data_IF_141528107568
#
_entry.id   IF_141528107568
#
_cell.length_a   1.000
_cell.length_b   1.000
_cell.length_c   1.000
_cell.angle_alpha   90.00
_cell.angle_beta   90.00
_cell.angle_gamma   90.00
#
_symmetry.space_group_name_H-M   'P 1'
#
loop_
_entity.id
_entity.type
_entity.pdbx_description
1 polymer ?
#
# COMPACT_ATOMS: atom_id res chain seq x y z
N UNK A 1 8.42 -28.89 -48.16
CA UNK A 1 8.69 -29.21 -46.68
C UNK A 1 8.20 -27.84 -45.75
N UNK A 2 9.34 -27.20 -45.84
CA UNK A 2 9.20 -25.89 -45.33
C UNK A 2 8.64 -24.50 -45.54
N UNK A 3 7.88 -24.29 -46.73
CA UNK A 3 6.77 -23.97 -47.36
C UNK A 3 5.56 -24.28 -46.52
N UNK A 4 5.31 -25.67 -46.50
CA UNK A 4 4.05 -25.83 -46.54
C UNK A 4 3.89 -25.88 -44.35
N UNK A 5 5.03 -26.38 -43.56
CA UNK A 5 5.23 -26.05 -42.50
C UNK A 5 4.86 -24.38 -41.83
N UNK A 6 5.35 -23.38 -43.09
CA UNK A 6 5.06 -22.05 -42.60
C UNK A 6 3.59 -21.28 -42.82
N UNK A 7 3.11 -22.20 -44.14
CA UNK A 7 1.70 -22.02 -43.90
C UNK A 7 1.02 -22.31 -43.00
N UNK A 8 0.95 -23.64 -42.68
CA UNK A 8 0.47 -24.62 -41.59
C UNK A 8 0.06 -23.42 -40.31
N UNK A 9 1.57 -22.61 -39.84
CA UNK A 9 2.02 -21.87 -38.98
C UNK A 9 1.38 -20.33 -38.94
N UNK A 10 1.20 -20.06 -40.08
CA UNK A 10 0.56 -19.11 -40.65
C UNK A 10 -1.56 -18.91 -40.25
N UNK A 11 -1.26 -20.39 -40.69
CA UNK A 11 -2.80 -20.84 -40.75
C UNK A 11 -3.17 -21.06 -39.58
N UNK A 12 -2.58 -21.31 -38.29
CA UNK A 12 -2.62 -21.96 -36.57
C UNK A 12 -2.57 -20.42 -36.17
N UNK A 13 -1.66 -19.48 -36.13
CA UNK A 13 -2.25 -18.34 -35.96
C UNK A 13 -2.61 -17.54 -36.17
N UNK A 14 -3.63 -17.74 -37.56
CA UNK A 14 -4.90 -16.66 -38.17
C UNK A 14 -5.97 -17.54 -37.30
N UNK A 15 -5.58 -18.50 -37.15
CA UNK A 15 -7.24 -19.10 -36.54
C UNK A 15 -7.26 -19.14 -35.04
N UNK A 16 -5.65 -19.23 -34.28
CA UNK A 16 -5.76 -18.72 -33.26
C UNK A 16 -5.81 -17.24 -32.74
N UNK A 17 -5.83 -16.32 -33.72
CA UNK A 17 -6.65 -15.07 -33.97
C UNK A 17 -8.02 -14.60 -33.90
N UNK A 18 -8.35 -15.28 -34.75
CA UNK A 18 -9.89 -15.58 -35.02
C UNK A 18 -11.06 -16.07 -33.81
N UNK A 19 -9.99 -17.30 -32.68
CA UNK A 19 -10.91 -17.68 -31.51
C UNK A 19 -10.94 -17.05 -30.21
N UNK A 20 -9.99 -16.11 -30.42
CA UNK A 20 -9.69 -14.77 -29.33
C UNK A 20 -11.00 -13.66 -29.42
N UNK A 21 -11.89 -13.80 -30.64
CA UNK A 21 -12.62 -12.75 -31.05
C UNK A 21 -13.95 -13.14 -30.61
N UNK A 22 -14.45 -14.25 -30.21
CA UNK A 22 -15.72 -15.02 -29.79
C UNK A 22 -16.12 -15.48 -29.05
N UNK A 23 -15.28 -15.47 -27.56
CA UNK A 23 -15.53 -16.15 -26.63
C UNK A 23 -16.21 -15.22 -25.93
N UNK A 24 -17.71 -15.34 -25.26
CA UNK A 24 -18.25 -14.72 -24.56
C UNK A 24 -17.23 -14.52 -23.13
N UNK A 25 -17.03 -13.33 -22.95
CA UNK A 25 -16.46 -12.53 -21.89
C UNK A 25 -16.94 -13.18 -20.67
N UNK A 26 -16.31 -14.26 -19.65
CA UNK A 26 -16.69 -14.07 -18.51
C UNK A 26 -17.19 -13.06 -17.71
N UNK A 27 -17.74 -12.42 -18.36
CA UNK A 27 -18.11 -11.25 -17.66
C UNK A 27 -19.72 -10.93 -17.88
N UNK A 28 -20.19 -11.38 -17.04
CA UNK A 28 -21.74 -10.94 -16.37
C UNK A 28 -22.79 -11.75 -16.01
N UNK A 29 -21.73 -12.90 -15.16
CA UNK A 29 -22.31 -13.41 -13.65
C UNK A 29 -21.95 -12.74 -12.48
N UNK A 30 -21.85 -11.50 -12.17
CA UNK A 30 -21.61 -11.20 -10.87
C UNK A 30 -22.80 -11.32 -10.12
N UNK A 31 -22.93 -12.30 -9.49
CA UNK A 31 -24.03 -12.49 -8.41
C UNK A 31 -24.03 -11.27 -7.59
N UNK A 32 -24.77 -11.03 -7.64
CA UNK A 32 -25.30 -9.34 -6.56
C UNK A 32 -25.41 -10.05 -5.30
N UNK A 33 -24.46 -9.62 -4.28
CA UNK A 33 -24.80 -10.02 -2.95
C UNK A 33 -25.43 -9.07 -1.87
N UNK A 34 -26.64 -9.64 -1.36
CA UNK A 34 -27.21 -8.51 -0.39
C UNK A 34 -26.59 -9.26 0.97
N UNK A 35 -25.81 -8.29 1.62
CA UNK A 35 -25.12 -8.31 2.79
C UNK A 35 -26.36 -7.64 4.33
N UNK A 36 -27.02 -7.86 5.15
CA UNK A 36 -27.49 -7.70 5.85
C UNK A 36 -27.67 -6.00 6.23
N UNK A 37 -26.56 -5.43 6.06
CA UNK A 37 -26.41 -4.00 5.73
C UNK A 37 -26.71 -3.16 4.61
N UNK A 38 -27.99 -3.78 3.92
CA UNK A 38 -28.39 -3.10 3.04
C UNK A 38 -27.86 -2.55 1.37
N UNK A 39 -26.19 -2.79 1.60
CA UNK A 39 -25.36 -2.16 0.42
C UNK A 39 -24.88 -3.65 -0.22
N UNK A 40 -25.64 -2.93 -1.46
CA UNK A 40 -25.07 -3.50 -2.54
C UNK A 40 -23.42 -3.15 -3.12
N UNK A 41 -22.99 -4.61 -3.37
CA UNK A 41 -21.63 -4.37 -3.53
C UNK A 41 -20.89 -5.59 -5.15
N UNK A 42 -21.40 -4.98 -6.04
CA UNK A 42 -21.26 -5.79 -7.26
C UNK A 42 -19.65 -6.72 -7.40
N UNK A 43 -18.92 -6.13 -6.96
CA UNK A 43 -17.44 -6.71 -7.30
C UNK A 43 -16.66 -6.92 -5.88
N UNK A 44 -17.50 -7.27 -4.35
CA UNK A 44 -17.28 -7.91 -3.24
C UNK A 44 -16.76 -9.44 -3.75
N UNK A 45 -17.98 -10.09 -4.58
CA UNK A 45 -17.75 -11.53 -4.83
C UNK A 45 -16.44 -12.24 -5.46
N UNK A 46 -15.38 -10.92 -6.23
CA UNK A 46 -14.32 -11.67 -6.37
C UNK A 46 -13.11 -11.49 -5.40
N UNK A 47 -13.79 -11.06 -4.30
CA UNK A 47 -12.51 -11.09 -3.01
C UNK A 47 -12.89 -12.70 -1.92
N UNK A 48 -14.33 -13.04 -2.25
CA UNK A 48 -14.38 -14.46 -1.53
C UNK A 48 -13.54 -15.51 -1.50
N UNK A 49 -13.27 -16.47 -0.86
CA UNK A 49 -12.79 -17.54 -0.64
C UNK A 49 -13.55 -18.85 -1.63
N UNK A 50 -14.77 -18.80 -1.92
CA UNK A 50 -15.78 -19.44 -2.77
C UNK A 50 -17.13 -19.09 -2.49
N UNK A 51 -17.91 -18.91 -3.46
CA UNK A 51 -19.44 -18.54 -3.03
C UNK A 51 -20.35 -19.26 -2.29
N UNK A 52 -19.72 -20.46 -1.16
CA UNK A 52 -20.10 -20.41 -0.34
C UNK A 52 -19.51 -20.40 1.18
N UNK A 53 -18.22 -19.16 0.98
CA UNK A 53 -17.77 -18.93 2.12
C UNK A 53 -18.12 -17.48 2.04
N UNK A 54 -19.27 -16.81 2.20
CA UNK A 54 -19.84 -15.52 1.83
C UNK A 54 -18.86 -14.69 2.40
N UNK A 55 -18.41 -15.11 4.17
CA UNK A 55 -17.75 -13.66 5.23
C UNK A 55 -16.44 -13.83 5.29
N UNK A 56 -15.76 -14.97 3.88
CA UNK A 56 -14.07 -14.86 4.59
C UNK A 56 -13.28 -14.35 2.79
N UNK A 57 -12.59 -13.21 3.31
CA UNK A 57 -12.05 -12.96 2.27
C UNK A 57 -10.73 -14.04 2.13
N UNK A 58 -10.29 -14.18 0.49
CA UNK A 58 -8.86 -14.68 -0.33
C UNK A 58 -8.74 -13.95 -1.23
N UNK A 59 -7.37 -13.74 -0.82
CA UNK A 59 -6.15 -13.12 -2.29
C UNK A 59 -6.03 -14.14 -3.27
N UNK A 60 -6.58 -13.62 -4.65
CA UNK A 60 -6.35 -14.49 -5.70
C UNK A 60 -4.93 -13.95 -6.30
N UNK A 61 -3.84 -14.39 -6.46
CA UNK A 61 -3.02 -14.53 -7.59
C UNK A 61 -3.27 -13.90 -8.87
N UNK A 62 -3.02 -12.17 -8.84
CA UNK A 62 -3.46 -11.33 -10.58
C UNK A 62 -3.18 -12.63 -11.66
N UNK A 63 -2.42 -13.08 -11.84
CA UNK A 63 -2.13 -13.65 -13.20
C UNK A 63 -1.79 -15.36 -13.36
N UNK A 64 -2.36 -15.78 -11.84
CA UNK A 64 -2.61 -17.30 -11.37
C UNK A 64 -3.85 -17.54 -10.96
N UNK A 65 -4.88 -17.41 -11.28
CA UNK A 65 -6.07 -18.22 -10.62
C UNK A 65 -6.56 -18.57 -9.98
N UNK A 66 -5.52 -19.74 -10.49
CA UNK A 66 -5.33 -20.85 -9.33
C UNK A 66 -4.92 -20.54 -8.38
N UNK A 67 -3.92 -20.16 -8.21
CA UNK A 67 -3.39 -19.30 -6.53
C UNK A 67 -3.59 -18.43 -5.97
N UNK A 68 -4.29 -18.83 -4.66
CA UNK A 68 -4.80 -18.28 -3.70
C UNK A 68 -4.70 -18.23 -2.63
N UNK A 69 -4.29 -17.27 -1.73
CA UNK A 69 -3.91 -17.80 -0.06
C UNK A 69 -4.90 -18.13 0.33
N UNK A 70 -4.57 -18.49 2.03
CA UNK A 70 -5.56 -19.13 3.01
C UNK A 70 -6.22 -17.93 3.33
N UNK A 71 -7.88 -18.11 3.81
CA UNK A 71 -8.44 -16.96 3.96
C UNK A 71 -8.75 -16.61 5.27
N UNK A 72 -8.49 -15.23 5.00
CA UNK A 72 -8.56 -14.50 6.33
C UNK A 72 -9.64 -14.28 7.19
N UNK A 73 -9.58 -14.43 8.70
CA UNK A 73 -10.73 -13.89 9.63
C UNK A 73 -11.50 -13.48 8.87
N UNK A 74 -12.73 -14.13 9.23
CA UNK A 74 -14.36 -13.63 9.15
C UNK A 74 -14.68 -12.21 9.64
N UNK A 75 -14.25 -12.13 10.57
CA UNK A 75 -14.23 -10.28 11.30
C UNK A 75 -13.74 -9.32 10.08
N UNK A 76 -12.79 -9.93 8.77
CA UNK A 76 -11.90 -9.05 8.38
C UNK A 76 -12.48 -8.15 7.87
N UNK A 77 -13.73 -8.41 7.06
CA UNK A 77 -14.20 -8.00 5.87
C UNK A 77 -15.43 -6.79 6.48
N UNK A 78 -15.90 -6.88 8.05
CA UNK A 78 -16.76 -5.86 8.73
C UNK A 78 -15.68 -4.34 9.34
N UNK A 79 -14.31 -4.99 9.37
CA UNK A 79 -13.06 -4.47 9.81
C UNK A 79 -12.92 -3.39 8.59
N UNK A 80 -12.79 -3.92 7.43
CA UNK A 80 -12.26 -3.07 6.10
C UNK A 80 -13.87 -2.26 5.50
N UNK A 81 -15.16 -2.40 5.92
CA UNK A 81 -15.92 -1.72 5.71
C UNK A 81 -16.34 -0.82 6.31
N UNK A 82 -16.01 -0.86 7.63
CA UNK A 82 -16.20 0.65 8.57
C UNK A 82 -14.95 1.19 8.16
N UNK A 83 -13.96 1.31 7.19
CA UNK A 83 -13.08 2.18 6.97
C UNK A 83 -13.52 2.87 5.59
N UNK A 84 -14.99 2.97 5.23
CA UNK A 84 -15.74 2.88 4.05
C UNK A 84 -14.78 3.27 2.99
N UNK A 85 -14.41 2.43 2.67
CA UNK A 85 -13.09 1.93 1.62
C UNK A 85 -13.99 1.91 -0.01
N UNK A 86 -15.30 0.94 0.45
CA UNK A 86 -15.66 0.32 -0.92
C UNK A 86 -16.95 1.51 -0.52
N UNK A 87 -17.69 2.27 0.46
CA UNK A 87 -18.80 2.78 -0.07
C UNK A 87 -19.27 4.23 -0.87
N UNK A 88 -18.03 4.21 -1.34
CA UNK A 88 -18.13 5.58 -1.92
C UNK A 88 -17.23 4.78 -3.30
N UNK A 89 -17.55 4.15 -4.45
CA UNK A 89 -16.95 4.31 -5.48
C UNK A 89 -17.23 5.42 -6.62
N UNK A 90 -18.42 6.12 -6.35
CA UNK A 90 -18.22 7.46 -7.42
C UNK A 90 -17.24 8.41 -6.25
N UNK A 91 -16.46 8.52 -5.55
CA UNK A 91 -15.32 9.25 -5.00
C UNK A 91 -14.11 8.27 -5.83
N UNK A 92 -14.16 7.50 -6.52
CA UNK A 92 -12.92 6.84 -7.14
C UNK A 92 -12.02 8.32 -8.29
N UNK A 93 -11.39 8.68 -7.81
CA UNK A 93 -10.60 9.52 -8.82
C UNK A 93 -9.78 9.15 -9.39
N UNK A 94 -9.44 10.20 -10.88
CA UNK A 94 -8.45 9.80 -11.89
C UNK A 94 -7.45 10.44 -11.97
N UNK A 95 -6.14 10.37 -11.32
CA UNK A 95 -4.98 10.78 -10.68
C UNK A 95 -4.64 12.20 -11.51
N UNK A 96 -4.64 12.06 -13.11
CA UNK A 96 -4.28 13.16 -13.72
C UNK A 96 -5.21 14.49 -13.83
N UNK A 97 -6.52 14.07 -13.52
CA UNK A 97 -7.60 15.00 -13.56
C UNK A 97 -7.49 15.73 -12.20
N UNK A 98 -7.56 15.05 -11.21
CA UNK A 98 -7.65 15.18 -9.74
C UNK A 98 -6.91 16.25 -9.42
N UNK A 99 -5.34 16.25 -10.18
CA UNK A 99 -4.14 16.67 -10.05
C UNK A 99 -4.54 18.25 -10.55
N UNK A 100 -5.51 18.77 -11.45
CA UNK A 100 -5.42 19.87 -12.30
C UNK A 100 -6.39 20.92 -11.18
N UNK A 101 -7.09 20.24 -10.61
CA UNK A 101 -7.70 21.42 -9.77
C UNK A 101 -7.65 20.65 -7.91
N UNK A 102 -7.25 19.94 -7.74
CA UNK A 102 -6.98 19.47 -6.00
C UNK A 102 -5.63 19.33 -5.84
N UNK A 103 -5.12 18.99 -4.49
CA UNK A 103 -3.59 19.05 -4.18
C UNK A 103 -3.99 17.66 -3.67
N UNK A 104 -2.82 16.55 -3.26
CA UNK A 104 -2.99 15.75 -2.32
C UNK A 104 -2.49 15.87 -0.96
N UNK A 105 -3.54 15.76 0.32
CA UNK A 105 -3.29 16.11 1.31
C UNK A 105 -1.84 15.82 1.78
N UNK A 106 -1.26 16.12 2.79
CA UNK A 106 -0.03 15.17 3.68
C UNK A 106 -0.35 14.73 5.21
N UNK A 107 -0.07 13.24 5.34
CA UNK A 107 -0.48 12.63 5.91
C UNK A 107 0.58 12.00 6.85
N UNK A 108 0.81 12.10 8.30
CA UNK A 108 2.09 11.59 9.23
C UNK A 108 1.18 11.30 10.32
N UNK A 109 2.61 10.13 10.93
CA UNK A 109 1.74 9.60 12.58
C UNK A 109 3.03 9.44 13.59
N UNK A 110 2.89 9.84 14.44
CA UNK A 110 3.55 9.50 15.69
C UNK A 110 3.49 9.19 17.08
N UNK A 111 4.07 8.40 18.05
CA UNK A 111 4.14 8.16 19.35
C UNK A 111 4.72 9.26 20.14
N UNK A 112 4.89 9.23 21.07
CA UNK A 112 5.31 9.92 21.91
C UNK A 112 7.33 9.92 21.32
N UNK A 113 7.59 8.44 21.71
CA UNK A 113 8.89 8.03 21.12
C UNK A 113 9.14 8.78 20.00
N UNK A 114 8.69 9.15 19.02
CA UNK A 114 9.00 9.87 17.52
C UNK A 114 8.25 11.30 17.60
N UNK A 115 8.03 11.78 18.62
CA UNK A 115 7.63 13.00 18.37
C UNK A 115 8.87 14.11 17.98
N UNK A 116 9.82 14.11 19.13
CA UNK A 116 10.68 15.35 18.23
C UNK A 116 10.93 14.89 17.02
N UNK A 117 11.41 13.82 15.79
CA UNK A 117 11.45 13.62 14.96
C UNK A 117 10.34 14.35 13.60
N UNK A 118 9.12 13.42 14.27
CA UNK A 118 7.94 14.00 13.07
C UNK A 118 7.81 15.47 13.41
N UNK A 119 7.98 16.09 14.88
CA UNK A 119 8.33 17.78 14.22
C UNK A 119 8.90 18.04 13.30
N UNK A 120 9.94 16.97 12.95
CA UNK A 120 11.18 17.99 11.82
C UNK A 120 10.88 17.74 10.62
N UNK A 121 9.69 16.51 10.34
CA UNK A 121 9.34 16.18 9.04
C UNK A 121 7.91 17.39 9.13
N UNK A 122 7.36 17.45 9.72
CA UNK A 122 6.26 18.27 9.63
C UNK A 122 6.43 19.91 9.77
N UNK A 123 7.78 20.31 9.80
CA UNK A 123 8.48 21.18 10.13
C UNK A 123 8.87 21.62 8.42
N UNK A 124 9.41 20.52 7.93
CA UNK A 124 9.73 20.55 6.08
C UNK A 124 8.53 20.40 5.37
N UNK A 125 7.38 19.84 6.05
CA UNK A 125 6.13 20.34 4.83
C UNK A 125 5.72 21.50 5.24
N UNK A 126 5.40 22.65 6.15
CA UNK A 126 5.34 24.08 6.61
C UNK A 126 6.84 24.51 5.69
N UNK A 127 7.58 24.23 5.74
CA UNK A 127 8.55 24.99 4.93
C UNK A 127 8.29 25.21 3.25
N UNK A 128 8.29 23.98 2.79
CA UNK A 128 7.96 23.78 1.34
C UNK A 128 6.72 24.26 0.74
N UNK A 129 5.61 24.00 1.57
CA UNK A 129 4.46 23.64 1.36
C UNK A 129 3.52 24.64 2.03
N UNK A 130 3.49 25.89 2.72
CA UNK A 130 2.98 26.80 3.88
C UNK A 130 1.65 26.47 4.07
N UNK A 131 0.85 26.91 2.93
CA UNK A 131 -0.61 26.48 3.08
C UNK A 131 -1.08 25.20 2.90
N UNK A 132 -0.41 24.07 2.89
CA UNK A 132 -0.95 22.73 2.63
C UNK A 132 -1.78 21.94 3.89
N UNK A 133 -2.60 21.40 4.47
CA UNK A 133 -3.14 20.52 5.40
C UNK A 133 -2.47 19.86 5.30
N UNK A 134 -2.24 19.30 6.69
CA UNK A 134 -0.64 18.23 7.48
C UNK A 134 -2.54 17.49 8.28
N UNK A 135 -2.03 16.19 7.88
CA UNK A 135 -3.21 15.13 8.55
C UNK A 135 -2.33 14.62 9.60
N UNK A 136 -2.84 14.62 10.99
CA UNK A 136 -1.41 14.09 11.88
C UNK A 136 -2.37 12.88 12.78
N UNK A 137 -1.93 11.54 13.23
CA UNK A 137 -2.55 10.66 13.47
C UNK A 137 -1.83 10.31 14.91
N UNK A 138 -2.09 10.90 15.96
CA UNK A 138 -1.61 10.21 17.23
C UNK A 138 -1.77 8.54 17.38
N UNK A 139 -0.59 7.79 17.57
CA UNK A 139 -0.36 6.95 18.39
C UNK A 139 0.41 6.79 19.55
N UNK A 140 -0.29 7.80 20.59
CA UNK A 140 0.08 8.22 21.88
C UNK A 140 1.29 8.68 21.94
N UNK A 141 0.87 10.25 22.11
CA UNK A 141 1.20 11.14 22.86
C UNK A 141 0.98 10.90 24.27
N UNK A 142 1.89 11.88 24.87
CA UNK A 142 1.31 12.82 25.92
C UNK A 142 0.63 14.34 26.12
N UNK A 143 -0.27 14.50 26.99
CA UNK A 143 -0.88 15.73 26.79
C UNK A 143 -0.32 16.97 26.45
N UNK A 144 0.54 16.99 27.46
CA UNK A 144 1.81 18.14 26.46
C UNK A 144 2.34 18.17 25.19
N UNK A 145 2.64 17.03 24.60
CA UNK A 145 2.87 16.71 23.47
C UNK A 145 1.84 17.25 22.51
N UNK A 146 0.57 16.92 22.54
CA UNK A 146 -0.81 16.93 22.12
C UNK A 146 -1.04 18.59 22.24
N UNK A 147 -0.93 18.95 22.79
CA UNK A 147 -1.14 20.62 23.24
C UNK A 147 0.21 21.41 22.18
N UNK A 148 0.87 21.06 22.17
CA UNK A 148 1.91 21.43 21.71
C UNK A 148 1.96 21.34 20.04
N UNK A 149 1.25 20.01 19.48
CA UNK A 149 0.81 19.63 18.41
C UNK A 149 0.17 20.41 17.85
N UNK A 150 -1.36 20.55 18.69
CA UNK A 150 -2.69 21.64 18.30
C UNK A 150 -1.91 22.90 18.00
N UNK A 151 -0.79 23.49 18.22
CA UNK A 151 -0.65 24.84 18.19
C UNK A 151 -0.43 24.69 16.48
N UNK A 152 0.18 23.83 15.94
CA UNK A 152 0.67 23.69 14.46
C UNK A 152 0.03 24.12 13.79
N UNK A 153 0.44 25.07 12.30
CA UNK A 153 -0.44 25.73 11.87
C UNK A 153 -0.57 24.45 10.34
N UNK A 154 -2.09 25.08 10.05
CA UNK A 154 -2.56 24.14 9.50
C UNK A 154 -2.23 22.25 9.40
N UNK A 155 -2.93 22.05 10.43
CA UNK A 155 -2.71 20.47 11.27
C UNK A 155 -3.77 20.28 11.39
N UNK A 156 -4.29 18.93 11.33
CA UNK A 156 -5.61 18.32 11.83
C UNK A 156 -4.98 17.63 13.13
N UNK A 157 -5.50 17.14 13.97
CA UNK A 157 -5.18 16.11 14.89
C UNK A 157 -5.96 15.31 15.33
N UNK A 158 -5.96 14.20 14.81
CA UNK A 158 -6.82 12.57 14.51
C UNK A 158 -5.97 11.78 15.80
N UNK A 159 -6.63 11.65 16.86
CA UNK A 159 -6.42 10.31 17.54
C UNK A 159 -6.63 9.19 17.56
N UNK A 160 -5.50 8.04 16.64
CA UNK A 160 -6.05 6.82 16.48
C UNK A 160 -6.74 5.83 17.43
N UNK A 161 -7.86 5.66 16.95
CA UNK A 161 -8.88 4.31 17.59
C UNK A 161 -8.16 3.13 17.94
N UNK A 162 -7.25 2.88 18.20
CA UNK A 162 -6.97 1.67 19.20
C UNK A 162 -7.82 0.95 19.69
N UNK A 163 -9.20 1.48 20.40
CA UNK A 163 -10.31 0.88 21.16
C UNK A 163 -11.07 0.05 19.69
N UNK A 164 -11.03 0.38 18.36
CA UNK A 164 -11.64 0.05 17.42
C UNK A 164 -10.93 -1.85 16.66
N UNK A 165 -9.51 -1.93 17.13
CA UNK A 165 -8.97 -2.78 16.89
C UNK A 165 -8.64 -3.77 17.80
N UNK A 166 -7.97 -4.88 16.74
CA UNK A 166 -7.31 -6.18 17.89
C UNK A 166 -6.02 -5.41 18.46
N UNK A 167 -6.37 -6.25 19.72
CA UNK A 167 -4.93 -5.33 20.80
C UNK A 167 -3.51 -5.20 20.04
N UNK A 168 -3.28 -6.42 19.19
CA UNK A 168 -2.13 -6.10 18.53
C UNK A 168 -1.48 -5.27 17.84
N UNK A 169 -2.62 -3.83 17.54
CA UNK A 169 -2.29 -2.62 16.48
C UNK A 169 -1.51 -1.75 17.48
N UNK A 170 -1.43 -1.92 18.86
CA UNK A 170 -0.89 -1.56 19.80
C UNK A 170 0.58 -1.76 19.77
N UNK A 171 1.40 -2.63 19.09
CA UNK A 171 2.50 -3.06 18.44
C UNK A 171 2.92 -2.15 17.42
N UNK A 172 3.67 -0.74 18.05
CA UNK A 172 3.59 0.15 16.44
C UNK A 172 4.33 -0.36 15.63
N UNK A 173 5.13 -0.94 15.80
CA UNK A 173 6.54 -0.89 15.32
C UNK A 173 6.04 -2.41 13.95
N UNK A 174 5.19 -2.31 13.97
CA UNK A 174 4.77 -3.72 12.79
C UNK A 174 3.97 -2.92 12.05
N UNK A 175 3.43 -1.76 12.04
CA UNK A 175 2.91 -0.38 11.74
C UNK A 175 1.06 -1.17 10.77
N UNK A 176 0.68 -1.53 11.51
CA UNK A 176 -0.75 -2.10 11.04
C UNK A 176 -1.14 -1.15 11.19
N UNK A 177 -1.35 0.12 11.93
CA UNK A 177 -1.99 1.46 11.60
C UNK A 177 -1.93 2.41 10.34
N UNK A 178 -0.69 1.95 9.62
CA UNK A 178 -0.39 2.82 8.94
C UNK A 178 -1.47 2.68 6.97
N UNK A 179 -1.65 1.05 6.98
CA UNK A 179 -2.79 1.17 6.12
C UNK A 179 -4.29 1.90 6.76
N UNK A 180 -4.68 1.83 7.67
CA UNK A 180 -5.90 2.17 8.10
C UNK A 180 -5.62 3.92 7.86
N UNK A 181 -4.41 4.21 8.36
CA UNK A 181 -5.06 5.89 8.21
C UNK A 181 -4.86 6.31 6.77
N UNK A 182 -3.89 5.70 5.87
CA UNK A 182 -4.26 6.31 4.42
C UNK A 182 -5.12 6.16 3.91
N UNK A 183 -6.12 4.49 4.31
CA UNK A 183 -7.10 4.42 3.85
C UNK A 183 -8.51 5.29 4.22
N UNK A 184 -8.52 5.99 5.80
CA UNK A 184 -9.26 6.54 6.49
C UNK A 184 -9.55 8.06 5.36
N UNK A 185 -8.23 8.24 5.13
CA UNK A 185 -7.46 9.77 4.79
C UNK A 185 -7.48 9.77 3.25
N UNK A 186 -7.64 8.87 2.25
CA UNK A 186 -7.87 8.49 1.29
C UNK A 186 -9.61 8.78 1.01
N UNK A 187 -10.32 8.55 2.09
CA UNK A 187 -12.42 8.21 1.55
C UNK A 187 -12.49 9.53 1.87
N UNK A 188 -11.78 10.66 2.70
CA UNK A 188 -12.07 12.08 2.55
C UNK A 188 -11.26 12.83 1.85
N UNK A 189 -10.18 12.68 1.66
CA UNK A 189 -9.64 13.77 0.25
C UNK A 189 -8.88 13.11 -1.17
N UNK A 190 -9.21 12.10 -1.76
CA UNK A 190 -9.06 11.62 -2.75
C UNK A 190 -7.84 11.25 -3.07
N UNK A 191 -6.72 11.76 -2.36
CA UNK A 191 -4.97 11.68 -2.87
C UNK A 191 -4.50 12.15 -1.67
N UNK A 192 -3.17 11.38 -1.30
CA UNK A 192 -2.33 11.45 -0.05
C UNK A 192 -1.19 11.20 -0.22
N UNK A 193 -0.59 12.27 -0.09
CA UNK A 193 1.12 12.43 0.82
C UNK A 193 1.20 11.38 1.99
N UNK A 194 2.14 10.49 1.99
CA UNK A 194 1.93 9.61 3.41
C UNK A 194 3.71 9.74 3.53
N UNK A 195 4.11 10.43 4.78
CA UNK A 195 5.39 10.57 5.51
C UNK A 195 5.37 9.61 6.80
N UNK A 196 6.44 9.01 6.85
CA UNK A 196 6.98 8.67 7.93
C UNK A 196 8.01 10.01 8.66
N UNK A 197 8.16 9.86 10.26
CA UNK A 197 8.70 10.70 10.90
C UNK A 197 10.25 11.03 10.26
N UNK A 198 10.47 10.24 9.85
CA UNK A 198 12.26 9.74 9.71
C UNK A 198 12.19 10.80 8.23
N UNK A 199 11.26 11.03 7.43
CA UNK A 199 11.28 12.34 6.18
C UNK A 199 11.30 13.43 6.11
N UNK A 200 12.00 14.08 4.98
CA UNK A 200 11.87 15.35 4.78
C UNK A 200 11.90 15.92 3.33
N UNK A 201 10.93 17.16 3.44
CA UNK A 201 10.78 17.40 2.14
C UNK A 201 12.11 18.00 1.66
N UNK A 202 12.57 18.70 0.61
CA UNK A 202 13.89 19.47 0.08
C UNK A 202 13.29 20.41 -0.79
N UNK A 203 12.14 20.13 -1.48
CA UNK A 203 11.76 21.25 -2.39
C UNK A 203 10.24 20.98 -2.33
N UNK A 204 9.57 22.35 -3.11
CA UNK A 204 8.35 22.59 -3.41
C UNK A 204 7.70 22.08 -4.55
N UNK A 205 8.71 22.09 -5.38
CA UNK A 205 8.72 21.28 -6.91
C UNK A 205 8.45 19.85 -7.04
N UNK A 206 7.17 19.30 -7.05
CA UNK A 206 6.58 18.40 -7.10
C UNK A 206 6.19 17.93 -8.70
N UNK A 207 6.32 18.89 -9.91
CA UNK A 207 5.76 18.87 -11.23
C UNK A 207 6.02 17.49 -11.59
N UNK A 208 7.45 17.21 -11.87
CA UNK A 208 7.88 16.20 -12.20
C UNK A 208 7.77 14.92 -11.84
N UNK A 209 7.29 14.66 -10.66
CA UNK A 209 6.02 13.63 -9.74
C UNK A 209 4.59 13.92 -10.58
N UNK A 210 4.16 14.55 -10.27
CA UNK A 210 2.86 14.55 -10.97
C UNK A 210 2.70 14.50 -12.58
N UNK A 211 3.69 14.93 -13.40
CA UNK A 211 4.14 14.57 -15.06
C UNK A 211 4.15 12.70 -14.97
N UNK A 212 4.56 11.90 -13.82
CA UNK A 212 4.18 10.94 -14.29
C UNK A 212 2.66 10.34 -14.60
N UNK A 213 2.13 10.97 -13.76
CA UNK A 213 0.11 10.30 -14.24
C UNK A 213 -0.82 11.18 -15.50
N UNK A 214 0.68 12.18 -15.92
CA UNK A 214 -0.14 12.51 -17.37
C UNK A 214 -0.49 11.50 -18.26
N UNK A 215 -1.25 11.28 -19.17
CA UNK A 215 -1.50 10.31 -20.20
C UNK A 215 -1.12 11.21 -21.30
N UNK A 216 0.11 10.57 -21.85
CA UNK A 216 0.61 10.67 -23.00
C UNK A 216 0.36 9.80 -23.97
N UNK A 217 0.09 10.07 -25.76
CA UNK A 217 -0.52 9.29 -26.65
C UNK A 217 0.57 8.14 -26.49
N UNK A 218 1.73 8.77 -26.30
CA UNK A 218 2.86 7.69 -26.70
C UNK A 218 3.32 6.03 -25.55
N UNK A 219 3.01 6.81 -24.50
CA UNK A 219 3.31 5.63 -23.22
C UNK A 219 1.93 4.46 -23.15
N UNK A 220 2.76 3.29 -23.33
CA UNK A 220 1.84 2.16 -23.20
C UNK A 220 1.64 1.88 -21.98
N UNK A 221 0.65 1.24 -21.87
CA UNK A 221 -0.38 1.18 -20.51
C UNK A 221 0.55 0.13 -19.81
N UNK A 222 1.37 -0.19 -20.04
CA UNK A 222 2.59 -1.32 -19.33
C UNK A 222 3.53 -0.44 -18.74
N UNK A 223 3.95 0.77 -18.98
CA UNK A 223 4.47 1.78 -18.72
C UNK A 223 3.73 2.63 -17.59
N UNK A 224 2.52 2.78 -17.94
CA UNK A 224 2.21 4.03 -16.85
C UNK A 224 2.32 3.68 -14.69
N UNK A 225 2.62 4.71 -13.98
CA UNK A 225 3.08 4.66 -12.94
C UNK A 225 1.32 4.40 -12.30
N UNK A 226 1.76 3.52 -11.47
CA UNK A 226 0.16 2.68 -10.37
C UNK A 226 0.26 3.62 -9.51
N UNK A 227 -1.17 3.75 -8.95
CA UNK A 227 -1.63 4.94 -8.21
C UNK A 227 -1.67 4.72 -6.76
N UNK A 228 -0.76 3.78 -6.70
CA UNK A 228 0.08 3.70 -5.37
C UNK A 228 1.61 3.98 -5.50
N UNK A 229 2.31 5.00 -5.23
CA UNK A 229 3.70 5.68 -5.65
C UNK A 229 4.62 5.26 -4.62
N UNK A 230 5.79 4.65 -4.69
CA UNK A 230 6.88 5.02 -3.74
C UNK A 230 8.06 5.39 -4.18
N UNK A 231 8.71 5.87 -3.16
CA UNK A 231 9.98 7.25 -3.57
C UNK A 231 11.00 6.67 -3.38
N UNK A 232 11.41 6.23 -2.54
CA UNK A 232 12.55 5.38 -1.91
C UNK A 232 13.41 4.41 -1.81
N UNK A 233 14.38 3.63 -2.63
CA UNK A 233 14.76 2.36 -3.08
C UNK A 233 15.55 2.23 -1.96
N UNK A 234 15.58 0.14 -1.73
CA UNK A 234 16.32 0.61 -0.49
C UNK A 234 17.68 -0.35 -0.90
N UNK A 235 17.32 -0.98 -2.19
CA UNK A 235 18.78 -1.10 -2.92
C UNK A 235 18.70 -2.77 -2.44
N UNK A 236 17.84 -3.47 -1.82
CA UNK A 236 17.48 -4.83 -1.61
C UNK A 236 16.53 -5.62 -1.83
N UNK A 237 15.83 -6.90 -2.68
CA UNK A 237 15.07 -7.78 -2.71
C UNK A 237 13.81 -7.41 -1.84
N UNK A 238 12.62 -7.52 -2.28
CA UNK A 238 11.38 -7.45 -1.35
C UNK A 238 11.61 -9.32 -1.16
N UNK A 239 11.37 -10.03 -1.65
CA UNK A 239 11.71 -11.70 -1.50
C UNK A 239 12.92 -11.55 -0.07
N UNK A 240 14.09 -11.24 0.27
CA UNK A 240 15.06 -10.88 1.16
C UNK A 240 14.46 -10.42 2.38
N UNK A 241 13.24 -9.08 2.27
CA UNK A 241 13.05 -9.01 3.32
C UNK A 241 11.40 -9.05 4.22
N UNK A 242 10.78 -9.87 2.95
CA UNK A 242 9.33 -10.67 3.45
C UNK A 242 9.21 -11.99 3.51
N UNK A 243 9.78 -12.39 5.44
CA UNK A 243 9.67 -13.47 6.11
C UNK A 243 9.30 -15.12 5.10
N UNK A 244 10.09 -15.59 4.68
CA UNK A 244 9.43 -16.80 3.93
C UNK A 244 9.74 -17.63 5.60
N UNK A 245 8.69 -18.01 6.12
CA UNK A 245 9.03 -19.02 8.00
C UNK A 245 9.86 -20.05 7.30
N UNK A 246 10.55 -20.22 7.94
CA UNK A 246 12.07 -21.58 7.86
C UNK A 246 11.43 -22.81 8.82
N UNK A 247 10.13 -23.24 8.73
CA UNK A 247 10.01 -24.29 8.36
C UNK A 247 10.21 -25.37 6.68
N UNK A 248 10.25 -24.07 6.35
CA UNK A 248 10.19 -24.33 4.45
C UNK A 248 11.43 -24.67 3.68
N UNK A 249 12.41 -25.31 4.37
CA UNK A 249 13.18 -25.72 3.45
C UNK A 249 13.16 -27.39 4.63
N UNK A 250 13.65 -27.49 5.74
CA UNK A 250 13.66 -28.85 6.64
C UNK A 250 12.86 -29.40 6.04
N UNK A 251 11.60 -29.29 6.23
CA UNK A 251 10.00 -29.79 6.31
C UNK A 251 9.53 -30.55 4.99
N UNK A 252 10.55 -30.11 3.72
CA UNK A 252 10.21 -30.92 2.85
C UNK A 252 9.60 -32.90 2.84
N UNK A 253 10.11 -33.08 3.75
CA UNK A 253 9.44 -34.32 4.32
C UNK A 253 8.21 -34.77 4.82
N UNK A 254 8.34 -34.13 6.30
CA UNK A 254 7.62 -34.90 7.51
C UNK A 254 6.81 -34.33 8.27
N UNK A 255 6.23 -33.03 8.21
CA UNK A 255 5.25 -32.48 9.57
C UNK A 255 4.65 -31.62 9.71
N UNK A 256 3.43 -31.55 10.18
CA UNK A 256 2.41 -30.60 10.53
C UNK A 256 2.18 -28.90 9.82
N UNK A 257 0.74 -28.57 9.60
CA UNK A 257 0.00 -27.81 8.83
C UNK A 257 0.02 -26.46 10.04
N UNK A 258 1.32 -26.34 10.25
CA UNK A 258 0.99 -24.67 11.28
C UNK A 258 2.71 -24.19 10.97
N UNK A 259 2.62 -22.84 10.94
CA UNK A 259 3.56 -21.59 11.22
C UNK A 259 4.61 -21.40 9.63
N UNK A 260 4.32 -20.11 9.33
CA UNK A 260 3.53 -18.58 9.13
C UNK A 260 4.13 -17.95 7.88
N UNK A 261 3.74 -16.84 7.27
CA UNK A 261 2.41 -16.98 7.08
C UNK A 261 1.79 -15.42 6.12
N UNK A 262 2.67 -14.60 5.56
CA UNK A 262 2.73 -13.56 4.91
C UNK A 262 2.42 -14.46 3.49
N UNK A 263 3.06 -15.22 2.94
CA UNK A 263 3.14 -15.55 1.80
C UNK A 263 1.58 -16.67 1.45
N UNK A 264 1.54 -17.22 2.71
CA UNK A 264 -0.01 -18.24 2.62
C UNK A 264 -1.09 -17.18 2.42
N UNK A 265 -1.19 -15.92 3.05
CA UNK A 265 -2.38 -15.17 2.99
C UNK A 265 -2.18 -14.27 1.37
N UNK A 266 -0.72 -13.92 0.98
CA UNK A 266 -0.95 -13.29 0.07
C UNK A 266 0.31 -14.23 -0.68
N UNK A 267 -0.35 -15.17 -1.24
CA UNK A 267 0.74 -15.87 -2.61
C UNK A 267 1.60 -15.27 -3.81
N UNK A 268 2.71 -15.37 -4.31
CA UNK A 268 3.68 -14.79 -4.62
C UNK A 268 4.69 -15.87 -5.91
N UNK A 269 4.72 -15.71 -6.99
CA UNK A 269 5.83 -16.18 -7.51
C UNK A 269 7.16 -16.17 -7.06
N UNK A 270 7.60 -16.94 -6.13
CA UNK A 270 9.38 -16.91 -5.49
C UNK A 270 10.16 -16.79 -6.49
N UNK A 271 10.17 -17.67 -7.44
CA UNK A 271 11.01 -17.59 -8.53
C UNK A 271 11.45 -16.28 -9.21
N UNK A 272 10.33 -15.25 -9.48
CA UNK A 272 10.14 -14.04 -9.86
C UNK A 272 11.00 -13.17 -8.77
N UNK A 273 10.60 -13.36 -7.71
CA UNK A 273 10.79 -12.33 -6.58
C UNK A 273 12.08 -12.71 -6.46
N UNK A 274 13.06 -13.72 -6.22
CA UNK A 274 14.55 -13.62 -5.91
C UNK A 274 15.45 -13.32 -7.42
N UNK A 275 14.37 -12.58 -8.30
CA UNK A 275 15.48 -11.56 -9.56
C UNK A 275 15.75 -9.99 -8.85
N UNK A 276 16.51 -9.68 -9.84
CA UNK A 276 16.55 -7.89 -9.05
C UNK A 276 15.78 -7.30 -9.26
N UNK A 277 14.47 -7.63 -10.24
CA UNK A 277 13.50 -6.33 -10.68
C UNK A 277 12.90 -5.88 -9.92
N UNK A 278 12.46 -7.13 -8.42
CA UNK A 278 11.77 -6.98 -7.74
C UNK A 278 12.20 -5.91 -6.86
N UNK A 279 12.61 -5.13 -6.74
CA UNK A 279 13.30 -4.15 -5.56
C UNK A 279 12.44 -3.62 -4.67
N UNK A 280 12.70 -3.60 -3.17
CA UNK A 280 11.65 -3.15 -2.19
C UNK A 280 12.23 -1.89 -2.40
N UNK A 281 10.60 -1.45 -1.97
CA UNK A 281 10.88 0.34 -2.16
C UNK A 281 10.56 0.79 -0.65
N UNK A 282 11.02 1.80 0.43
CA UNK A 282 10.36 2.10 1.57
C UNK A 282 9.33 2.49 1.34
N UNK A 283 8.44 1.70 2.69
CA UNK A 283 7.16 2.47 2.40
C UNK A 283 7.19 3.94 3.50
N UNK A 284 8.24 4.34 3.55
CA UNK A 284 7.78 6.02 4.33
C UNK A 284 7.42 6.94 3.95
N UNK A 285 7.84 7.03 2.20
CA UNK A 285 7.18 8.08 1.73
C UNK A 285 6.33 7.75 0.28
N UNK A 286 5.07 7.90 0.51
CA UNK A 286 4.21 7.49 -0.43
C UNK A 286 3.53 8.36 -1.02
N UNK A 287 3.01 8.73 -2.45
CA UNK A 287 1.93 9.18 -3.28
C UNK A 287 1.08 8.51 -3.25
N UNK A 288 -0.08 8.52 -2.80
CA UNK A 288 -1.68 7.48 -2.90
C UNK A 288 -2.64 8.12 -3.53
N UNK A 289 -2.89 7.45 -4.67
CA UNK A 289 -4.07 7.79 -4.68
C UNK A 289 -5.36 6.99 -5.14
N UNK A 290 -6.61 7.66 -4.68
CA UNK A 290 -8.39 6.92 -4.51
C UNK A 290 -8.66 6.00 -5.74
N UNK A 291 -7.91 5.76 -6.34
CA UNK A 291 -8.28 4.85 -7.77
C UNK A 291 -9.03 3.92 -7.20
N UNK A 292 -9.62 3.23 -8.04
CA UNK A 292 -10.46 1.75 -8.39
C UNK A 292 -9.63 0.99 -8.38
N UNK A 293 -8.42 0.74 -8.95
CA UNK A 293 -7.06 0.15 -8.95
C UNK A 293 -6.71 0.19 -7.80
N UNK A 294 -5.77 0.91 -7.23
CA UNK A 294 -5.24 1.34 -5.87
C UNK A 294 -5.88 0.79 -4.38
N UNK A 295 -7.42 0.89 -4.73
CA UNK A 295 -8.49 0.71 -3.47
C UNK A 295 -8.09 -1.20 -3.27
N UNK A 296 -9.00 -1.16 -4.86
CA UNK A 296 -9.27 -3.14 -5.17
C UNK A 296 -8.28 -3.69 -4.95
N UNK A 297 -7.11 -3.36 -5.85
CA UNK A 297 -6.36 -4.43 -5.85
C UNK A 297 -5.02 -4.44 -5.08
N UNK A 298 -4.89 -2.95 -3.95
CA UNK A 298 -3.83 -3.05 -3.20
C UNK A 298 -4.46 -2.42 -1.44
N UNK A 299 -5.16 -1.75 -1.16
CA UNK A 299 -5.18 -1.81 -0.05
C UNK A 299 -6.59 -2.05 0.38
N UNK A 300 -7.10 -2.54 0.22
CA UNK A 300 -8.27 -4.06 0.15
C UNK A 300 -7.12 -5.06 1.15
N UNK A 301 -6.30 -5.97 0.19
CA UNK A 301 -5.65 -6.59 0.81
C UNK A 301 -4.67 -6.58 1.76
N UNK A 302 -3.71 -5.13 1.16
CA UNK A 302 -3.07 -4.62 3.10
C UNK A 302 -3.54 -4.17 4.08
N UNK A 303 -4.69 -3.96 4.08
CA UNK A 303 -5.81 -4.07 5.48
C UNK A 303 -6.35 -5.12 5.76
N UNK A 304 -6.32 -6.09 4.81
CA UNK A 304 -7.00 -7.22 5.18
C UNK A 304 -5.68 -7.96 5.96
N UNK A 305 -4.37 -7.73 5.25
CA UNK A 305 -3.24 -8.28 6.37
C UNK A 305 -2.71 -7.55 7.34
N UNK A 306 -3.21 -6.28 7.73
CA UNK A 306 -3.19 -5.90 8.64
C UNK A 306 -4.11 -6.35 10.12
N UNK A 307 -5.45 -6.36 9.71
CA UNK A 307 -6.20 -7.00 10.47
C UNK A 307 -5.80 -8.46 10.87
N UNK A 308 -4.98 -8.77 10.21
CA UNK A 308 -4.61 -10.72 10.38
C UNK A 308 -3.39 -10.60 10.85
N UNK A 309 -3.52 -11.21 12.84
CA UNK A 309 -2.19 -11.01 12.97
C UNK A 309 -1.17 -11.81 12.54
N UNK A 310 -1.13 -12.95 12.06
CA UNK A 310 -0.10 -13.26 11.30
C UNK A 310 0.51 -13.36 9.84
N UNK A 311 -0.67 -12.44 9.18
CA UNK A 311 -0.08 -12.00 8.20
C UNK A 311 1.40 -11.01 7.94
N UNK A 312 0.40 -9.53 8.47
CA UNK A 312 1.46 -8.25 8.60
C UNK A 312 2.66 -8.97 9.68
N UNK A 313 2.57 -9.17 10.47
CA UNK A 313 3.55 -9.49 11.29
C UNK A 313 3.93 -11.49 11.52
N UNK A 314 4.70 -12.23 11.83
CA UNK A 314 5.15 -13.55 12.15
C UNK A 314 5.78 -13.19 13.13
N UNK A 315 5.31 -14.62 13.94
CA UNK A 315 6.37 -14.70 15.18
C UNK A 315 7.78 -14.46 15.73
N UNK A 316 8.27 -15.09 13.87
CA UNK A 316 10.04 -15.01 14.13
C UNK A 316 10.25 -13.57 13.67
N UNK A 317 9.24 -12.28 13.39
CA UNK A 317 9.50 -11.47 12.71
C UNK A 317 10.45 -10.65 13.26
N UNK A 318 11.61 -10.25 13.01
CA UNK A 318 12.56 -9.11 13.31
C UNK A 318 12.77 -8.29 12.17
N UNK A 319 12.71 -6.88 13.28
CA UNK A 319 12.36 -5.55 12.00
C UNK A 319 14.36 -5.37 11.50
N UNK A 320 15.26 -6.27 11.95
CA UNK A 320 16.85 -5.71 11.71
C UNK A 320 16.92 -6.59 10.90
N UNK A 321 17.59 -6.35 9.80
CA UNK A 321 17.87 -7.20 8.52
C UNK A 321 19.35 -7.74 8.62
N UNK A 322 20.00 -9.02 8.46
CA UNK A 322 20.71 -9.97 8.41
C UNK A 322 20.87 -9.99 7.16
N UNK A 323 21.55 -9.41 5.73
CA UNK A 323 22.32 -9.50 4.71
C UNK A 323 23.34 -10.57 4.03
N UNK A 324 23.37 -11.33 3.37
CA UNK A 324 24.38 -12.02 2.70
C UNK A 324 24.68 -10.68 1.79
N UNK A 325 25.91 -11.60 1.18
CA UNK A 325 26.23 -10.89 -0.37
C UNK A 325 24.86 -10.70 -1.13
N UNK A 326 24.10 -11.77 -1.43
CA UNK A 326 23.16 -11.73 -1.91
C UNK A 326 22.01 -10.78 -1.54
N UNK A 327 21.45 -9.50 -1.93
CA UNK A 327 20.97 -8.80 -1.29
C UNK A 327 19.36 -8.79 -1.96
N UNK A 328 18.75 -9.99 -2.54
CA UNK A 328 17.76 -10.18 -3.04
C UNK A 328 16.85 -11.53 -3.40
N UNK A 329 18.17 -12.39 -3.40
CA UNK A 329 17.79 -14.04 -3.56
C UNK A 329 17.44 -14.60 -2.33
N UNK A 330 18.54 -13.79 -1.48
CA UNK A 330 18.44 -14.50 0.45
C UNK A 330 18.04 -14.08 1.14
N UNK A 331 17.18 -14.27 1.86
CA UNK A 331 16.52 -14.43 2.91
C UNK A 331 17.04 -13.23 4.29
N UNK A 332 16.87 -12.25 4.29
CA UNK A 332 18.42 -11.68 5.74
C UNK A 332 17.47 -11.52 7.00
N UNK A 333 16.97 -12.94 7.45
CA UNK A 333 16.06 -12.54 8.59
C UNK A 333 15.26 -11.82 9.30
N UNK A 334 14.16 -10.72 8.34
CA UNK A 334 13.50 -10.27 8.90
C UNK A 334 12.79 -9.96 8.30
N UNK A 335 11.77 -9.08 8.81
CA UNK A 335 10.66 -8.96 7.97
C UNK A 335 10.26 -7.52 8.19
N UNK A 336 10.06 -6.32 7.19
CA UNK A 336 9.68 -5.26 7.20
C UNK A 336 8.17 -4.81 6.76
N UNK A 337 7.33 -5.59 7.81
CA UNK A 337 6.00 -4.96 7.78
C UNK A 337 5.57 -4.62 6.64
N UNK A 338 4.12 -3.52 6.98
CA UNK A 338 3.83 -2.71 6.22
C UNK A 338 4.71 -2.39 4.44
N UNK A 339 6.14 -2.20 4.86
CA UNK A 339 7.08 -2.18 3.84
C UNK A 339 7.12 -3.48 2.62
N UNK A 340 6.99 -4.77 3.58
CA UNK A 340 7.41 -5.77 2.72
C UNK A 340 5.78 -6.37 2.68
N UNK A 341 4.67 -6.17 3.09
CA UNK A 341 3.58 -6.34 2.67
C UNK A 341 2.90 -5.51 1.06
N UNK A 342 3.23 -4.14 1.49
CA UNK A 342 2.87 -2.71 0.48
C UNK A 342 3.86 -3.65 -0.76
N UNK A 343 5.00 -3.77 -0.60
CA UNK A 343 5.99 -4.03 -2.06
C UNK A 343 5.40 -5.64 -2.52
N UNK A 344 5.16 -6.66 -2.16
CA UNK A 344 4.55 -7.49 -2.57
C UNK A 344 3.26 -7.88 -3.20
N UNK A 345 2.40 -7.34 -2.53
CA UNK A 345 1.01 -6.36 -3.19
C UNK A 345 1.13 -5.99 -4.30
N UNK A 346 1.92 -5.00 -4.83
CA UNK A 346 2.29 -4.37 -6.01
C UNK A 346 3.44 -5.42 -6.91
N UNK A 347 3.63 -5.99 -6.27
CA UNK A 347 4.72 -6.38 -7.36
C UNK A 347 3.67 -7.65 -7.78
N UNK A 348 3.12 -8.25 -7.35
CA UNK A 348 2.24 -9.48 -7.63
C UNK A 348 0.94 -8.29 -8.77
N UNK A 349 0.85 -7.19 -8.39
CA UNK A 349 -0.40 -7.07 -9.24
C UNK A 349 0.29 -6.23 -10.88
N UNK A 350 1.81 -5.70 -10.74
CA UNK A 350 2.64 -5.12 -11.78
C UNK A 350 3.57 -5.37 -12.47
N UNK A 351 3.32 -7.34 -12.60
CA UNK A 351 4.26 -7.99 -13.27
C UNK A 351 5.53 -8.11 -12.48
N UNK A 352 6.06 -7.65 -11.57
CA UNK A 352 7.12 -7.71 -10.75
C UNK A 352 8.26 -6.58 -11.28
N UNK A 353 7.57 -5.27 -11.67
CA UNK A 353 8.72 -4.59 -12.49
C UNK A 353 8.53 -3.39 -11.58
N UNK A 354 9.09 -2.88 -10.79
CA UNK A 354 9.59 -1.89 -9.27
C UNK A 354 9.01 -0.50 -10.59
N UNK A 355 9.73 -0.66 -11.18
CA UNK A 355 9.44 0.90 -12.30
C UNK A 355 8.10 1.00 -12.74
N UNK A 356 7.20 0.47 -11.81
CA UNK A 356 5.57 0.89 -12.11
C UNK A 356 5.17 1.18 -10.90
N UNK A 357 5.46 0.89 -9.60
CA UNK A 357 5.26 1.70 -8.45
C UNK A 357 6.03 2.28 -7.61
N UNK A 358 7.37 2.39 -8.10
CA UNK A 358 8.83 3.51 -7.98
C UNK A 358 8.39 4.99 -8.70
N UNK A 359 8.50 5.78 -8.39
CA UNK A 359 8.85 7.16 -8.93
C UNK A 359 10.42 7.68 -9.86
N UNK A 360 11.22 6.88 -9.21
CA UNK A 360 12.71 6.57 -9.46
C UNK A 360 13.31 8.52 -9.44
N UNK A 361 12.37 9.24 -8.89
CA UNK A 361 12.89 10.29 -8.25
C UNK A 361 13.35 10.75 -6.87
N UNK A 362 14.34 11.37 -6.74
CA UNK A 362 15.13 11.76 -5.37
C UNK A 362 15.60 12.98 -5.17
N UNK A 363 15.25 14.09 -5.46
CA UNK A 363 15.98 15.56 -5.86
C UNK A 363 14.74 16.75 -4.56
N UNK A 364 13.74 15.76 -4.20
CA UNK A 364 12.65 16.50 -3.70
C UNK A 364 12.78 15.87 -1.90
N UNK A 365 13.80 15.09 -1.62
CA UNK A 365 13.20 14.59 -0.24
C UNK A 365 14.38 13.84 0.40
N UNK A 366 14.75 13.58 1.64
CA UNK A 366 15.52 13.05 2.39
C UNK A 366 14.96 12.27 3.54
N UNK A 367 15.64 11.33 3.75
CA UNK A 367 15.48 10.30 4.75
C UNK A 367 16.44 10.89 5.49
N UNK A 368 16.22 11.00 6.98
CA UNK A 368 16.66 11.09 8.38
C UNK A 368 16.47 10.66 9.55
N UNK A 369 17.17 9.07 10.28
CA UNK A 369 16.31 8.46 10.90
C UNK A 369 16.91 9.10 12.29
N UNK A 370 16.20 9.14 13.40
CA UNK A 370 16.63 9.54 14.50
C UNK A 370 16.97 11.11 14.79
N UNK A 371 16.49 11.57 13.40
CA UNK A 371 16.47 12.75 14.00
C UNK A 371 15.56 13.98 14.92
N UNK A 372 16.22 14.58 15.62
CA UNK A 372 15.11 15.25 16.50
C UNK A 372 16.15 16.51 17.16
N UNK A 373 15.64 18.00 16.35
CA UNK A 373 15.98 19.11 16.48
C UNK A 373 15.05 20.19 17.45
N UNK A 374 15.44 20.37 18.23
CA UNK A 374 14.70 20.81 19.56
C UNK A 374 14.93 22.53 19.19
N UNK A 375 15.72 23.06 18.54
CA UNK A 375 15.87 24.39 18.54
C UNK A 375 14.82 24.99 17.18
N UNK A 376 14.88 24.43 16.03
CA UNK A 376 13.71 25.01 15.06
C UNK A 376 12.39 23.94 15.21
N UNK A 377 11.28 24.61 15.77
CA UNK A 377 9.78 24.16 16.08
C UNK A 377 9.27 24.18 14.86
N UNK A 378 8.27 23.55 14.30
CA UNK A 378 7.25 23.82 13.46
C UNK A 378 6.72 25.22 13.84
N UNK A 379 6.11 25.57 12.50
CA UNK A 379 5.36 26.78 12.55
C UNK A 379 4.02 26.76 13.49
N UNK A 380 3.83 27.46 14.68
CA UNK A 380 2.62 27.79 15.10
C UNK A 380 1.79 28.61 14.72
N UNK A 381 0.36 28.88 15.05
CA UNK A 381 -0.69 29.52 14.70
C UNK A 381 -1.26 29.67 15.51
N UNK A 382 -2.00 31.13 16.11
CA UNK A 382 -3.05 30.49 16.84
C UNK A 382 -4.28 30.35 16.46
N UNK A 383 -4.45 29.48 17.86
CA UNK A 383 -6.24 28.57 17.76
C UNK A 383 -7.00 29.98 17.58
N UNK A 384 -7.38 30.45 16.48
CA UNK A 384 -8.66 31.16 16.19
C UNK A 384 -8.46 32.12 14.81
N UNK A 385 -8.88 31.47 14.33
CA UNK A 385 -9.55 32.12 13.23
C UNK A 385 -10.62 31.07 12.24
N UNK A 386 -11.39 30.01 12.77
CA UNK A 386 -12.46 29.21 12.32
C UNK A 386 -13.67 30.72 11.66
N UNK A 387 -13.31 31.28 10.98
CA UNK A 387 -14.72 31.69 10.33
C UNK A 387 -14.75 31.24 8.68
N UNK A 388 -15.82 30.28 8.38
CA UNK A 388 -16.14 30.48 7.26
C UNK A 388 -16.08 31.41 5.98
N UNK A 389 -15.79 31.94 5.09
CA UNK A 389 -15.59 32.79 3.75
C UNK A 389 -16.47 32.02 3.51
N UNK A 390 -17.81 32.69 3.05
CA UNK A 390 -18.53 32.00 2.23
C UNK A 390 -18.39 31.87 0.69
#
# INVERSE_FOLDING_TARGET
MILLLLLIFKQIIRDYGKTRKNLPSVSDRLSTVYLNDGCHYRWLTKLWCSEAQISRLCYYHPEESNVHGRPFHENTLRLVKKLHIFTHTTRYVDPEEYLKENEPVFLTAANSGFFGSVKVAIRSVQEYFPNRLIIFYDLGLKEHEIKELKSFCNLEYVRFPFEDFPGYFRHLRQYRWKPVIIAQTLARYGAVWYLDSSVLFTSSNLKKVYDLFTKTANISETERKFSFLLHSPTHHGIYSVTSPSKEFIAQLIRISNSVQVSYLFLPTNITVMKLRRPMCMEAGLSLVFRTREAIEAILVWLLACAFEEHCMSTPEAKLYCKFTRDRFSDYAKCHRYDQSITNLLLANQLGYNTKRWSSELNYFFKIRRGQSDAAFKPYACLVNNSQPVK
#
